data_IF_028322520920
#
_entry.id   IF_028322520920
#
_cell.length_a   1.000
_cell.length_b   1.000
_cell.length_c   1.000
_cell.angle_alpha   90.00
_cell.angle_beta   90.00
_cell.angle_gamma   90.00
#
_symmetry.space_group_name_H-M   'P 1'
#
loop_
_entity.id
_entity.type
_entity.pdbx_description
1 polymer ?
#
# COMPACT_ATOMS: atom_id res chain seq x y z
N UNK A 1 -28.06 15.24 19.36
CA UNK A 1 -26.74 15.53 19.52
C UNK A 1 -25.79 14.70 19.32
N UNK A 2 -25.37 14.36 18.01
CA UNK A 2 -24.15 13.36 17.96
C UNK A 2 -22.71 13.70 18.14
N UNK A 3 -22.22 14.08 19.48
CA UNK A 3 -20.84 14.57 19.68
C UNK A 3 -20.05 13.08 18.76
N UNK A 4 -19.08 13.93 17.59
CA UNK A 4 -18.18 13.14 17.57
C UNK A 4 -16.67 12.41 18.99
N UNK A 5 -17.11 11.71 19.01
CA UNK A 5 -16.06 10.91 20.71
C UNK A 5 -14.84 10.51 19.77
N UNK A 6 -13.25 11.01 19.47
CA UNK A 6 -12.38 10.80 19.35
C UNK A 6 -11.93 9.25 20.69
N UNK A 7 -12.29 8.17 19.45
CA UNK A 7 -11.89 7.00 20.36
C UNK A 7 -10.23 6.77 20.57
N UNK A 8 -9.72 5.36 20.95
CA UNK A 8 -8.88 5.08 20.45
C UNK A 8 -9.13 4.01 19.00
N UNK A 9 -8.17 4.14 18.35
CA UNK A 9 -8.38 3.18 16.77
C UNK A 9 -8.44 1.97 17.14
N UNK A 10 -9.15 1.31 16.63
CA UNK A 10 -9.68 -0.61 16.68
C UNK A 10 -8.25 -1.47 17.18
N UNK A 11 -7.50 -1.09 16.83
CA UNK A 11 -6.31 -1.80 17.86
C UNK A 11 -4.86 -1.08 17.92
N UNK A 12 -5.66 -0.28 18.37
CA UNK A 12 -4.21 0.80 19.29
C UNK A 12 -3.38 -0.06 19.88
N UNK A 13 -3.73 -1.12 20.89
CA UNK A 13 -2.92 -2.01 21.59
C UNK A 13 -1.74 -2.92 20.65
N UNK A 14 -2.36 -2.96 19.65
CA UNK A 14 -2.00 -4.39 18.48
C UNK A 14 -0.99 -3.55 17.04
N UNK A 15 -0.89 -2.34 17.51
CA UNK A 15 -0.22 -1.35 16.11
C UNK A 15 -1.24 -0.55 16.03
N UNK A 16 -2.49 -0.24 15.69
CA UNK A 16 -3.22 0.35 15.08
C UNK A 16 -2.94 1.50 14.55
N UNK A 17 -1.98 2.43 15.78
CA UNK A 17 -1.24 3.35 15.19
C UNK A 17 0.11 3.32 14.52
N UNK A 18 0.19 3.74 13.33
CA UNK A 18 1.82 3.67 12.68
C UNK A 18 1.71 4.91 11.82
N UNK A 19 3.02 5.32 11.70
CA UNK A 19 3.20 6.05 10.63
C UNK A 19 3.18 5.08 9.24
N UNK A 20 3.09 6.17 8.22
CA UNK A 20 2.13 4.98 6.56
C UNK A 20 2.96 6.21 5.89
N UNK A 21 4.49 6.50 5.24
CA UNK A 21 4.49 7.49 4.35
C UNK A 21 4.11 6.95 3.34
N UNK A 22 4.02 8.36 2.21
CA UNK A 22 2.74 8.56 1.60
C UNK A 22 4.27 9.35 0.29
N UNK A 23 3.67 9.40 -0.88
CA UNK A 23 4.44 10.21 -1.65
C UNK A 23 4.85 11.51 -1.97
N UNK A 24 5.40 12.42 -2.27
CA UNK A 24 5.09 13.63 -2.24
C UNK A 24 4.62 14.29 -3.30
N UNK A 25 3.60 14.08 -4.04
CA UNK A 25 2.24 14.90 -4.62
C UNK A 25 1.29 14.58 -4.06
N UNK A 26 1.07 13.38 -3.58
CA UNK A 26 -0.03 13.15 -2.22
C UNK A 26 0.25 13.99 -1.37
N UNK A 27 0.77 14.23 -0.44
CA UNK A 27 1.28 15.35 0.80
C UNK A 27 1.27 16.66 0.01
N UNK A 28 1.64 16.90 -1.17
CA UNK A 28 1.17 17.99 -1.48
C UNK A 28 0.10 18.64 -1.79
N UNK A 29 -1.09 17.82 -2.38
CA UNK A 29 -1.96 17.72 -2.81
C UNK A 29 -3.16 17.81 -1.17
N UNK A 30 -2.68 17.04 -0.48
CA UNK A 30 -3.35 16.99 1.06
C UNK A 30 -2.87 18.72 1.72
N UNK A 31 -1.92 18.77 1.79
CA UNK A 31 -1.49 20.77 1.88
C UNK A 31 -2.29 21.46 1.44
N UNK A 32 -2.32 21.18 -0.21
CA UNK A 32 -3.78 22.31 -1.04
C UNK A 32 -4.84 22.30 0.25
N UNK A 33 -5.32 20.74 0.03
CA UNK A 33 -6.86 20.76 0.87
C UNK A 33 -6.77 21.17 1.82
N UNK A 34 -5.79 21.13 2.79
CA UNK A 34 -5.78 21.72 4.32
C UNK A 34 -5.78 23.13 4.42
N UNK A 35 -5.33 24.04 3.42
CA UNK A 35 -4.81 25.36 3.67
C UNK A 35 -6.33 26.08 2.78
N UNK A 36 -6.96 25.14 2.34
CA UNK A 36 -8.24 25.51 1.63
C UNK A 36 -9.39 25.72 2.80
N UNK A 37 -9.39 24.88 3.98
CA UNK A 37 -10.09 24.77 5.31
C UNK A 37 -10.28 25.95 5.89
N UNK A 38 -10.91 26.35 5.99
CA UNK A 38 -11.07 27.52 7.43
C UNK A 38 -11.06 27.09 8.72
N UNK A 39 -10.16 27.50 9.53
CA UNK A 39 -10.12 27.61 10.83
C UNK A 39 -9.73 25.88 11.39
N UNK A 40 -8.67 25.18 10.90
CA UNK A 40 -8.81 24.50 10.65
C UNK A 40 -7.32 24.23 11.70
N UNK A 41 -7.69 23.97 13.18
CA UNK A 41 -6.51 23.32 14.24
C UNK A 41 -5.85 21.93 13.85
N UNK A 42 -4.99 22.08 14.85
CA UNK A 42 -3.82 20.35 14.71
C UNK A 42 -5.08 19.64 15.17
N UNK A 43 -6.10 19.77 15.98
CA UNK A 43 -6.37 18.69 17.01
C UNK A 43 -8.41 18.31 16.46
N UNK A 44 -8.59 19.06 15.16
CA UNK A 44 -9.52 18.97 14.64
C UNK A 44 -9.74 17.98 13.18
N UNK A 45 -10.72 17.17 13.04
CA UNK A 45 -10.88 16.49 12.14
C UNK A 45 -10.72 16.63 10.35
N UNK A 46 -10.01 16.49 9.93
CA UNK A 46 -9.77 17.06 8.79
C UNK A 46 -10.89 16.80 7.34
N UNK A 47 -11.33 15.66 7.86
CA UNK A 47 -12.38 14.87 6.61
C UNK A 47 -14.32 14.54 7.11
N UNK A 48 -14.88 15.78 7.06
CA UNK A 48 -15.82 15.62 7.76
C UNK A 48 -17.16 15.05 7.00
N UNK A 49 -17.09 13.74 6.19
CA UNK A 49 -17.94 12.93 5.73
C UNK A 49 -17.57 11.65 6.32
N UNK A 50 -19.00 11.20 6.47
CA UNK A 50 -19.56 10.08 6.73
C UNK A 50 -19.32 9.10 5.65
N UNK A 51 -19.00 7.51 6.56
CA UNK A 51 -18.53 6.20 5.88
C UNK A 51 -20.03 6.34 4.71
N UNK A 52 -21.25 6.75 5.08
CA UNK A 52 -22.29 6.73 4.00
C UNK A 52 -22.24 7.12 2.55
N UNK A 53 -21.78 8.63 3.07
CA UNK A 53 -21.56 10.17 2.17
C UNK A 53 -20.51 9.13 1.11
N UNK A 54 -19.06 9.02 1.85
CA UNK A 54 -17.97 8.34 0.76
C UNK A 54 -18.07 7.58 -0.05
N UNK A 55 -19.50 6.45 0.65
CA UNK A 55 -19.71 5.56 -0.75
C UNK A 55 -20.63 5.83 -1.41
N UNK A 56 -21.20 6.92 -1.00
CA UNK A 56 -22.16 7.60 -2.36
C UNK A 56 -21.90 8.19 -4.03
N UNK A 57 -20.35 8.54 -2.72
CA UNK A 57 -19.56 9.71 -3.90
C UNK A 57 -18.55 8.36 -4.67
N UNK A 58 -18.26 7.58 -3.96
CA UNK A 58 -17.70 6.24 -4.91
C UNK A 58 -18.54 5.82 -6.04
N UNK A 59 -19.40 5.46 -5.76
CA UNK A 59 -20.40 4.74 -6.52
C UNK A 59 -21.17 6.10 -8.00
N UNK A 60 -21.09 7.22 -7.59
CA UNK A 60 -21.19 8.28 -8.64
C UNK A 60 -20.03 8.21 -9.34
N UNK A 61 -18.83 8.40 -9.43
CA UNK A 61 -17.44 8.26 -9.42
C UNK A 61 -17.55 7.26 -10.69
N UNK A 62 -18.06 5.34 -10.03
CA UNK A 62 -16.92 4.50 -10.63
C UNK A 62 -18.29 4.59 -11.85
N UNK A 63 -19.44 5.07 -11.71
CA UNK A 63 -20.83 4.75 -12.79
C UNK A 63 -20.16 6.43 -13.74
N UNK A 64 -19.54 7.30 -13.40
CA UNK A 64 -19.15 8.24 -14.24
C UNK A 64 -17.69 7.65 -15.19
N UNK A 65 -16.94 6.70 -14.89
CA UNK A 65 -16.11 6.08 -15.45
C UNK A 65 -16.28 5.20 -15.78
N UNK A 66 -17.45 4.63 -15.89
CA UNK A 66 -17.89 3.21 -16.26
C UNK A 66 -16.98 2.24 -15.95
N UNK A 67 -16.71 2.07 -14.56
CA UNK A 67 -15.94 0.93 -13.84
C UNK A 67 -17.02 0.17 -12.90
N UNK A 68 -16.81 -0.56 -12.27
CA UNK A 68 -17.39 -1.63 -11.37
C UNK A 68 -17.91 -1.02 -10.36
N UNK A 69 -19.20 -0.73 -9.43
CA UNK A 69 -19.30 -0.58 -7.88
C UNK A 69 -18.39 -1.03 -7.26
N UNK A 70 -17.58 -0.55 -6.23
CA UNK A 70 -16.38 0.03 -5.48
C UNK A 70 -16.96 0.22 -4.09
N UNK A 71 -17.10 0.16 -3.07
CA UNK A 71 -16.89 0.39 -1.40
C UNK A 71 -15.41 1.20 -1.20
N UNK A 72 -15.46 2.00 -0.25
CA UNK A 72 -14.35 2.32 0.41
C UNK A 72 -13.10 1.50 1.12
N UNK A 73 -13.97 0.39 1.30
CA UNK A 73 -13.01 -0.84 1.64
C UNK A 73 -12.29 -1.35 1.16
N UNK A 74 -13.05 -2.03 -0.59
CA UNK A 74 -12.30 -2.10 -1.55
C UNK A 74 -10.95 -1.13 -2.31
N UNK A 75 -10.97 -0.21 -1.98
CA UNK A 75 -9.68 0.96 -1.75
C UNK A 75 -8.79 -0.14 -1.20
N UNK A 76 -8.56 -0.23 0.23
CA UNK A 76 -8.08 -1.15 0.94
C UNK A 76 -7.29 -2.84 -0.11
N UNK A 77 -8.10 -3.26 -0.90
CA UNK A 77 -7.96 -4.07 -1.09
C UNK A 77 -6.85 -4.31 -2.26
N UNK A 78 -7.66 -3.12 -3.15
CA UNK A 78 -6.67 -2.89 -4.60
C UNK A 78 -5.22 -2.21 -3.83
N UNK A 79 -5.34 -1.60 -3.07
CA UNK A 79 -4.21 -0.96 -2.22
C UNK A 79 -3.09 -2.13 -2.15
N UNK A 80 -3.66 -3.01 -1.12
CA UNK A 80 -2.94 -4.54 -0.88
C UNK A 80 -2.37 -5.41 -2.47
N UNK A 81 -3.39 -5.36 -3.35
CA UNK A 81 -2.91 -6.18 -4.52
C UNK A 81 -2.17 -5.60 -5.18
N UNK A 82 -1.94 -4.07 -5.40
CA UNK A 82 -1.29 -3.44 -5.88
C UNK A 82 0.09 -3.24 -5.36
N UNK A 83 0.40 -3.48 -4.22
CA UNK A 83 1.60 -3.66 -3.68
C UNK A 83 2.24 -5.10 -3.68
N UNK A 84 1.76 -5.65 -3.74
CA UNK A 84 1.89 -7.29 -3.66
C UNK A 84 2.81 -7.31 -5.40
N UNK A 85 1.62 -6.88 -6.46
CA UNK A 85 1.75 -7.00 -8.00
C UNK A 85 3.45 -5.84 -8.21
N UNK A 86 3.60 -4.88 -7.23
CA UNK A 86 5.04 -4.10 -7.35
C UNK A 86 6.12 -5.15 -6.70
N UNK A 87 6.12 -6.31 -6.20
CA UNK A 87 6.93 -7.59 -5.76
C UNK A 87 6.96 -6.91 -4.48
N UNK A 88 6.22 -6.59 -3.44
CA UNK A 88 6.58 -6.26 -1.80
C UNK A 88 6.20 -7.32 -1.12
N UNK A 89 7.17 -7.73 -0.01
CA UNK A 89 6.91 -8.28 0.79
C UNK A 89 4.94 -8.61 1.92
N UNK A 90 4.68 -9.53 1.74
CA UNK A 90 3.47 -9.71 2.50
C UNK A 90 3.85 -8.87 4.44
N UNK A 91 5.21 -9.11 4.79
CA UNK A 91 5.63 -8.66 5.71
C UNK A 91 5.47 -6.77 5.88
N UNK A 92 5.91 -6.48 4.54
CA UNK A 92 6.24 -5.06 3.99
C UNK A 92 4.60 -4.71 4.60
N UNK A 93 3.64 -5.13 3.54
CA UNK A 93 1.86 -4.93 2.56
C UNK A 93 1.44 -5.36 4.16
N UNK A 94 1.43 -6.40 5.23
CA UNK A 94 0.90 -6.38 6.45
C UNK A 94 1.25 -5.08 7.29
N UNK A 95 2.46 -4.60 7.41
CA UNK A 95 2.73 -3.42 8.31
C UNK A 95 2.19 -2.23 7.78
N UNK A 96 2.56 -1.58 5.93
CA UNK A 96 1.52 -0.92 5.73
C UNK A 96 0.49 -0.77 5.87
N UNK A 97 -0.52 -1.85 6.07
CA UNK A 97 -1.78 -2.07 6.16
C UNK A 97 -2.53 -2.34 7.43
N UNK A 98 -1.67 -2.18 8.22
CA UNK A 98 -1.41 -2.23 9.61
C UNK A 98 -2.45 -3.66 10.45
N UNK A 99 -1.89 -4.53 9.72
CA UNK A 99 -2.58 -5.86 9.85
C UNK A 99 -1.32 -6.70 10.48
N UNK A 100 -1.70 -8.33 10.43
CA UNK A 100 -0.77 -9.24 10.63
C UNK A 100 0.01 -10.12 9.39
N UNK A 101 1.14 -10.54 8.97
CA UNK A 101 1.59 -11.83 7.68
C UNK A 101 -0.19 -12.72 7.75
N UNK A 102 0.01 -13.63 9.24
CA UNK A 102 -1.19 -14.71 8.34
C UNK A 102 -2.44 -13.91 8.19
N UNK A 103 -3.02 -12.70 8.37
CA UNK A 103 -4.17 -11.67 7.61
C UNK A 103 -3.56 -11.76 6.09
N UNK A 104 -2.58 -11.34 6.38
CA UNK A 104 -2.62 -11.10 4.88
C UNK A 104 -2.05 -12.06 3.76
N UNK A 105 -1.81 -13.33 4.32
CA UNK A 105 -1.48 -14.35 3.23
C UNK A 105 -2.78 -14.71 3.23
N UNK A 106 -3.74 -15.35 4.34
CA UNK A 106 -5.05 -15.43 4.17
C UNK A 106 -6.04 -15.28 2.96
N UNK A 107 -5.89 -13.30 2.67
CA UNK A 107 -6.58 -12.77 2.03
C UNK A 107 -6.26 -13.20 0.56
N UNK A 108 -4.55 -12.94 0.50
CA UNK A 108 -3.75 -12.45 -0.69
C UNK A 108 -2.62 -13.76 -1.14
N UNK A 109 -2.70 -14.32 -0.48
CA UNK A 109 -2.03 -15.26 -0.77
C UNK A 109 -1.59 -15.97 -2.34
N UNK A 110 -2.73 -15.89 -3.09
CA UNK A 110 -3.10 -16.38 -4.27
C UNK A 110 -2.55 -14.87 -5.34
N UNK A 111 -2.24 -14.00 -5.12
CA UNK A 111 -1.90 -12.92 -5.62
C UNK A 111 0.17 -12.54 -5.37
N UNK A 112 0.21 -13.86 -4.87
CA UNK A 112 2.15 -13.96 -4.78
C UNK A 112 2.40 -14.72 -5.74
N UNK A 113 3.27 -14.22 -6.77
CA UNK A 113 3.65 -15.27 -7.43
C UNK A 113 4.84 -16.44 -7.17
N UNK A 114 4.40 -17.75 -7.34
CA UNK A 114 5.59 -18.53 -7.46
C UNK A 114 7.05 -18.02 -8.47
N UNK A 115 7.73 -18.01 -7.38
CA UNK A 115 9.29 -17.30 -7.60
C UNK A 115 10.02 -18.68 -8.00
N UNK A 116 9.94 -19.78 -7.57
CA UNK A 116 10.34 -21.09 -7.29
C UNK A 116 11.90 -21.50 -9.06
N UNK A 117 11.15 -20.98 -9.98
CA UNK A 117 11.95 -21.07 -10.79
C UNK A 117 13.20 -20.43 -11.42
N UNK A 118 12.61 -18.98 -10.78
CA UNK A 118 12.92 -18.17 -11.27
C UNK A 118 14.18 -17.92 -9.82
N UNK A 119 13.98 -18.79 -8.70
CA UNK A 119 14.89 -18.54 -7.41
C UNK A 119 16.05 -20.02 -8.07
N UNK A 120 15.63 -20.89 -8.40
CA UNK A 120 16.75 -21.87 -9.67
C UNK A 120 17.53 -20.85 -10.24
N UNK A 121 16.88 -20.20 -11.22
CA UNK A 121 17.65 -19.70 -12.06
C UNK A 121 18.79 -19.31 -11.44
N UNK A 122 18.21 -18.18 -11.28
CA UNK A 122 19.53 -17.74 -9.86
C UNK A 122 20.62 -18.03 -9.41
N UNK A 123 20.36 -19.11 -8.82
CA UNK A 123 21.16 -19.76 -7.74
C UNK A 123 22.21 -20.88 -8.80
N UNK A 124 22.24 -21.16 -10.16
CA UNK A 124 22.52 -21.70 -11.12
C UNK A 124 23.52 -20.50 -11.64
N UNK A 125 22.80 -19.27 -11.51
CA UNK A 125 23.80 -18.22 -12.23
C UNK A 125 24.99 -17.88 -11.06
N UNK A 126 24.63 -17.80 -9.98
CA UNK A 126 25.49 -17.74 -8.69
C UNK A 126 26.56 -19.24 -8.89
N UNK A 127 26.28 -20.09 -9.23
CA UNK A 127 27.35 -21.34 -9.49
C UNK A 127 28.02 -21.57 -10.20
N UNK A 128 27.80 -20.31 -11.47
CA UNK A 128 28.59 -20.60 -12.61
C UNK A 128 29.95 -20.10 -12.07
N UNK A 129 30.68 -20.53 -12.69
CA UNK A 129 32.73 -20.36 -12.98
C UNK A 129 32.67 -18.88 -13.35
N UNK A 130 33.00 -17.73 -12.54
CA UNK A 130 33.41 -16.23 -13.85
C UNK A 130 34.28 -16.94 -15.18
N UNK A 131 34.18 -16.89 -15.87
CA UNK A 131 35.30 -16.90 -17.23
C UNK A 131 36.09 -15.92 -16.63
N UNK A 132 37.34 -16.17 -16.53
CA UNK A 132 38.45 -15.53 -15.91
C UNK A 132 38.75 -14.95 -17.77
N UNK A 133 38.10 -14.09 -18.30
CA UNK A 133 38.87 -13.01 -19.25
C UNK A 133 40.25 -12.93 -18.93
N UNK A 134 41.67 -14.40 -20.02
CA UNK A 134 42.29 -14.20 -19.77
C UNK A 134 43.32 -13.49 -20.68
N UNK A 135 42.98 -12.04 -20.55
CA UNK A 135 43.54 -11.28 -21.57
C UNK A 135 45.18 -10.85 -21.10
N UNK A 136 45.68 -11.59 -20.79
CA UNK A 136 47.11 -10.77 -21.21
C UNK A 136 48.23 -12.15 -21.69
N UNK A 137 48.38 -11.85 -23.20
CA UNK A 137 48.83 -12.17 -23.87
C UNK A 137 49.76 -11.00 -24.28
N UNK A 138 50.66 -10.83 -23.54
CA UNK A 138 51.96 -9.84 -23.60
C UNK A 138 52.67 -9.94 -25.09
N UNK A 139 53.08 -9.15 -26.10
CA UNK A 139 54.09 -8.72 -26.90
C UNK A 139 55.14 -8.72 -26.69
N UNK A 140 55.91 -9.89 -27.03
CA UNK A 140 57.29 -9.72 -27.28
C UNK A 140 58.01 -9.42 -28.60
#
# INVERSE_FOLDING_TARGET
NGQDILGPTKNSKKGGNRNVPIPHWLAEEFRSYCSKLYGLTPDERVFYMTCTSLNKELTRCTRIASLPDIRVHDLRHSHASLCIELGYSALLVAKRLGDTVPVVMKTYAHLYPNKQAELVSKLEDLAAPENEDSGYLGSL
#
